data_IF_497931406990
#
_entry.id   IF_497931406990
#
_cell.length_a   1.000
_cell.length_b   1.000
_cell.length_c   1.000
_cell.angle_alpha   90.00
_cell.angle_beta   90.00
_cell.angle_gamma   90.00
#
_symmetry.space_group_name_H-M   'P 1'
#
loop_
_entity.id
_entity.type
_entity.pdbx_description
1 polymer ?
2 non-polymer ?
3 non-polymer ?
4 water ?
#
# COMPACT_ATOMS: atom_id res chain seq x y z
N UNK A 1 -6.31 2.31 -16.09
CA UNK A 1 -5.30 2.21 -15.03
C UNK A 1 -5.76 2.97 -13.82
N UNK A 2 -5.34 2.49 -12.66
CA UNK A 2 -5.75 3.11 -11.41
C UNK A 2 -4.57 3.24 -10.46
N UNK A 3 -4.58 4.31 -9.65
CA UNK A 3 -3.66 4.44 -8.52
C UNK A 3 -4.40 3.93 -7.30
N UNK A 4 -3.71 3.14 -6.48
CA UNK A 4 -4.25 2.64 -5.21
C UNK A 4 -3.38 3.25 -4.13
N UNK A 5 -4.01 3.93 -3.15
CA UNK A 5 -3.28 4.54 -2.04
C UNK A 5 -3.91 3.91 -0.82
N UNK A 6 -3.09 3.47 0.12
CA UNK A 6 -3.67 2.96 1.37
C UNK A 6 -2.98 3.68 2.51
N UNK A 7 -3.74 4.13 3.51
CA UNK A 7 -3.12 4.74 4.67
C UNK A 7 -3.56 3.88 5.81
N UNK A 8 -2.60 3.25 6.48
CA UNK A 8 -2.92 2.22 7.47
C UNK A 8 -2.22 2.50 8.79
N UNK A 9 -2.89 2.17 9.88
CA UNK A 9 -2.36 2.44 11.20
C UNK A 9 -1.80 1.15 11.82
N UNK A 10 -0.47 0.99 11.77
CA UNK A 10 0.19 -0.17 12.40
C UNK A 10 -0.16 -0.30 13.89
N UNK A 11 -0.44 -1.52 14.34
CA UNK A 11 -0.43 -1.82 15.78
C UNK A 11 0.83 -2.65 16.04
N UNK A 12 0.81 -3.90 15.60
CA UNK A 12 2.04 -4.67 15.47
C UNK A 12 2.78 -4.12 14.25
N UNK A 13 3.51 -3.02 14.45
CA UNK A 13 4.20 -2.32 13.37
C UNK A 13 5.19 -3.19 12.61
N UNK A 14 6.30 -3.50 13.27
CA UNK A 14 7.38 -4.25 12.65
C UNK A 14 6.82 -5.49 11.96
N UNK A 15 5.79 -6.08 12.59
CA UNK A 15 5.08 -7.24 12.04
C UNK A 15 4.39 -6.90 10.72
N UNK A 16 4.12 -5.61 10.53
CA UNK A 16 3.41 -5.15 9.34
C UNK A 16 4.38 -4.68 8.25
N UNK A 17 5.56 -4.24 8.65
CA UNK A 17 6.63 -4.00 7.70
C UNK A 17 6.92 -5.34 7.02
N UNK A 18 7.04 -6.38 7.83
CA UNK A 18 7.24 -7.75 7.34
C UNK A 18 6.05 -8.22 6.48
N UNK A 19 4.84 -7.88 6.92
CA UNK A 19 3.65 -8.19 6.15
C UNK A 19 3.73 -7.57 4.76
N UNK A 20 4.06 -6.29 4.71
CA UNK A 20 4.15 -5.55 3.45
C UNK A 20 5.20 -6.13 2.51
N UNK A 21 6.34 -6.49 3.07
CA UNK A 21 7.42 -7.05 2.27
C UNK A 21 7.05 -8.44 1.75
N UNK A 22 6.53 -9.28 2.64
CA UNK A 22 6.11 -10.63 2.26
C UNK A 22 4.97 -10.66 1.26
N UNK A 23 4.15 -9.61 1.25
CA UNK A 23 2.96 -9.52 0.40
C UNK A 23 3.21 -9.68 -1.10
N UNK A 24 4.44 -9.40 -1.54
CA UNK A 24 4.78 -9.50 -2.95
C UNK A 24 3.96 -8.57 -3.83
N UNK A 25 3.90 -7.30 -3.46
CA UNK A 25 3.23 -6.31 -4.28
C UNK A 25 4.28 -5.51 -5.03
N UNK A 26 4.64 -5.99 -6.21
CA UNK A 26 5.76 -5.41 -6.94
C UNK A 26 5.56 -3.94 -7.27
N UNK A 27 6.55 -3.12 -6.95
CA UNK A 27 6.52 -1.71 -7.30
C UNK A 27 5.82 -0.82 -6.29
N UNK A 28 5.24 -1.42 -5.26
CA UNK A 28 4.62 -0.60 -4.21
C UNK A 28 5.65 0.32 -3.52
N UNK A 29 5.29 1.57 -3.25
CA UNK A 29 6.20 2.42 -2.49
C UNK A 29 5.50 2.80 -1.19
N UNK A 30 6.32 3.12 -0.19
CA UNK A 30 5.78 3.37 1.14
C UNK A 30 6.43 4.61 1.75
N UNK A 31 5.64 5.35 2.53
CA UNK A 31 6.16 6.53 3.18
C UNK A 31 5.39 6.70 4.48
N UNK A 32 5.92 7.53 5.36
CA UNK A 32 5.24 7.77 6.63
C UNK A 32 4.43 9.05 6.54
N UNK A 33 3.25 9.02 7.14
CA UNK A 33 2.44 10.21 7.26
C UNK A 33 1.93 10.23 8.69
N UNK A 34 1.28 11.33 9.06
CA UNK A 34 0.68 11.42 10.39
C UNK A 34 -0.80 11.76 10.29
N UNK A 35 -1.63 11.16 11.13
CA UNK A 35 -3.02 11.56 11.20
C UNK A 35 -3.27 12.00 12.62
N UNK A 36 -4.49 12.40 12.96
CA UNK A 36 -4.75 12.82 14.34
C UNK A 36 -5.62 11.83 15.10
N UNK A 54 -3.22 13.78 20.09
CA UNK A 54 -2.62 12.52 19.68
C UNK A 54 -2.29 12.45 18.18
N UNK A 55 -1.06 12.83 17.84
CA UNK A 55 -0.51 12.58 16.51
C UNK A 55 -0.26 11.07 16.39
N UNK A 56 -0.72 10.48 15.29
CA UNK A 56 -0.61 9.05 15.07
C UNK A 56 0.24 8.82 13.85
N UNK A 57 1.33 8.08 14.01
CA UNK A 57 2.14 7.71 12.84
C UNK A 57 1.37 6.67 12.02
N UNK A 58 1.36 6.84 10.70
CA UNK A 58 0.66 5.93 9.81
C UNK A 58 1.58 5.61 8.63
N UNK A 59 1.30 4.50 7.95
CA UNK A 59 2.03 4.16 6.71
C UNK A 59 1.16 4.44 5.53
N UNK A 60 1.75 5.03 4.49
CA UNK A 60 1.05 5.27 3.24
C UNK A 60 1.67 4.40 2.17
N UNK A 61 0.83 3.62 1.48
CA UNK A 61 1.33 2.76 0.42
C UNK A 61 0.72 3.25 -0.87
N UNK A 62 1.50 3.21 -1.97
CA UNK A 62 0.95 3.62 -3.26
C UNK A 62 1.41 2.65 -4.32
N UNK A 63 0.52 2.37 -5.28
CA UNK A 63 0.93 1.58 -6.43
C UNK A 63 -0.03 1.95 -7.58
N UNK A 64 0.42 1.85 -8.83
CA UNK A 64 -0.44 2.06 -9.99
C UNK A 64 -0.53 0.74 -10.73
N UNK A 65 -1.76 0.34 -11.07
CA UNK A 65 -1.99 -0.97 -11.72
C UNK A 65 -3.00 -0.86 -12.83
N UNK A 66 -3.11 -1.91 -13.65
CA UNK A 66 -4.18 -1.97 -14.64
C UNK A 66 -5.52 -2.19 -13.93
N UNK A 67 -6.63 -1.83 -14.59
CA UNK A 67 -7.94 -1.85 -13.92
C UNK A 67 -8.24 -3.27 -13.43
N UNK A 68 -7.85 -4.25 -14.25
CA UNK A 68 -8.20 -5.65 -13.97
C UNK A 68 -7.47 -6.18 -12.74
N UNK A 69 -6.48 -5.44 -12.26
CA UNK A 69 -5.64 -5.88 -11.13
C UNK A 69 -5.99 -5.23 -9.80
N UNK A 70 -6.92 -4.28 -9.82
CA UNK A 70 -7.23 -3.49 -8.64
C UNK A 70 -7.70 -4.33 -7.46
N UNK A 71 -8.64 -5.22 -7.71
CA UNK A 71 -9.18 -6.01 -6.58
C UNK A 71 -8.10 -6.94 -5.98
N UNK A 72 -7.26 -7.49 -6.87
CA UNK A 72 -6.19 -8.37 -6.44
C UNK A 72 -5.25 -7.65 -5.50
N UNK A 73 -4.87 -6.42 -5.86
CA UNK A 73 -3.93 -5.67 -5.05
C UNK A 73 -4.57 -5.21 -3.73
N UNK A 74 -5.81 -4.75 -3.79
CA UNK A 74 -6.59 -4.39 -2.58
C UNK A 74 -6.60 -5.59 -1.62
N UNK A 75 -6.90 -6.77 -2.15
CA UNK A 75 -6.91 -7.98 -1.32
C UNK A 75 -5.56 -8.27 -0.68
N UNK A 76 -4.46 -8.07 -1.41
CA UNK A 76 -3.14 -8.33 -0.83
C UNK A 76 -2.82 -7.32 0.28
N UNK A 77 -3.18 -6.05 0.05
CA UNK A 77 -2.98 -5.04 1.07
C UNK A 77 -3.77 -5.41 2.34
N UNK A 78 -5.04 -5.73 2.18
CA UNK A 78 -5.85 -6.12 3.35
C UNK A 78 -5.26 -7.34 4.05
N UNK A 79 -4.82 -8.34 3.28
CA UNK A 79 -4.33 -9.54 3.90
C UNK A 79 -3.06 -9.24 4.69
N UNK A 80 -2.25 -8.32 4.16
CA UNK A 80 -1.00 -7.94 4.81
C UNK A 80 -1.30 -7.21 6.12
N UNK A 81 -2.23 -6.27 6.04
CA UNK A 81 -2.65 -5.50 7.21
C UNK A 81 -3.14 -6.43 8.31
N UNK A 82 -3.95 -7.41 7.93
CA UNK A 82 -4.46 -8.39 8.89
C UNK A 82 -3.35 -9.14 9.63
N UNK A 83 -2.26 -9.49 8.95
CA UNK A 83 -1.21 -10.25 9.62
C UNK A 83 -0.56 -9.42 10.74
N UNK A 84 -0.67 -8.09 10.64
CA UNK A 84 -0.13 -7.19 11.64
C UNK A 84 -1.13 -6.73 12.68
N UNK A 85 -1.94 -5.73 12.32
CA UNK A 85 -2.86 -5.13 13.28
C UNK A 85 -4.25 -5.80 13.38
N UNK A 86 -5.20 -5.58 12.46
CA UNK A 86 -5.15 -4.64 11.31
C UNK A 86 -5.43 -3.19 11.72
N UNK A 87 -6.29 -3.00 12.70
CA UNK A 87 -6.55 -1.69 13.27
C UNK A 87 -7.41 -0.87 12.34
N UNK A 88 -6.98 0.36 12.09
CA UNK A 88 -7.70 1.25 11.20
C UNK A 88 -6.95 1.41 9.87
N UNK A 89 -7.67 1.55 8.78
CA UNK A 89 -6.98 1.83 7.51
C UNK A 89 -7.93 2.32 6.46
N UNK A 90 -7.44 2.98 5.41
CA UNK A 90 -8.34 3.39 4.35
C UNK A 90 -7.62 3.19 3.03
N UNK A 91 -8.38 2.84 2.01
CA UNK A 91 -7.81 2.58 0.67
C UNK A 91 -8.56 3.41 -0.35
N UNK A 92 -7.84 4.10 -1.23
CA UNK A 92 -8.51 4.91 -2.23
C UNK A 92 -8.06 4.46 -3.61
N UNK A 93 -8.99 4.39 -4.57
CA UNK A 93 -8.65 4.01 -5.95
C UNK A 93 -9.00 5.24 -6.79
N UNK A 94 -8.04 5.66 -7.62
CA UNK A 94 -8.28 6.87 -8.40
C UNK A 94 -7.71 6.69 -9.82
N UNK A 95 -8.21 7.47 -10.80
CA UNK A 95 -7.81 7.21 -12.19
C UNK A 95 -6.44 7.71 -12.53
N UNK A 96 -5.80 6.98 -13.42
CA UNK A 96 -4.52 7.38 -14.00
C UNK A 96 -4.61 7.39 -15.53
N UNK A 97 -4.19 8.50 -16.14
CA UNK A 97 -4.31 8.69 -17.59
C UNK A 97 -3.14 8.12 -18.38
N UNK A 98 -1.93 8.21 -17.83
CA UNK A 98 -0.76 7.75 -18.61
C UNK A 98 0.30 7.27 -17.62
N UNK A 99 1.05 6.22 -17.97
CA UNK A 99 2.18 5.84 -17.12
C UNK A 99 3.40 5.70 -18.05
N UNK A 100 4.57 6.05 -17.52
CA UNK A 100 5.84 5.80 -18.25
C UNK A 100 6.72 5.08 -17.23
N UNK A 101 7.19 3.87 -17.57
CA UNK A 101 8.01 3.10 -16.62
C UNK A 101 9.34 2.82 -17.31
N UNK A 102 10.43 3.14 -16.60
CA UNK A 102 11.78 3.04 -17.21
C UNK A 102 12.60 2.11 -16.33
N UNK A 103 13.23 1.10 -16.94
CA UNK A 103 14.05 0.17 -16.20
C UNK A 103 15.42 0.18 -16.85
N UNK A 104 16.47 0.28 -16.04
CA UNK A 104 17.81 0.12 -16.59
C UNK A 104 18.54 -0.99 -15.87
N UNK A 105 19.14 -1.91 -16.61
CA UNK A 105 19.79 -3.05 -16.00
C UNK A 105 21.01 -2.65 -15.19
N UNK A 106 21.23 -3.33 -14.06
CA UNK A 106 22.38 -3.02 -13.20
C UNK A 106 23.62 -3.82 -13.57
X LIG B 1 3.63 1.42 -9.57
X LIG C 1 -10.91 -8.07 9.55
X LIG C 1 -10.50 -7.20 8.53
X LIG C 1 -11.68 -6.91 7.62
X LIG C 1 -11.19 -6.25 6.47
X LIG C 1 -11.90 -6.57 5.28
X LIG C 1 -11.71 -5.46 4.31
X LIG C 1 -12.14 -5.90 3.03
X LIG C 1 -12.62 -4.83 2.20
X LIG C 1 -12.30 -5.18 0.72
X LIG C 1 -13.17 -4.41 -0.09
X LIG C 1 -12.82 -4.39 -1.48
X LIG C 1 -14.02 -3.91 -2.21
X LIG C 1 -13.66 -3.68 -3.57
X LIG C 1 -9.77 -7.62 8.01
X LIG C 1 -13.84 -4.42 -4.05
#
# INVERSE_FOLDING_TARGET
MKKIEAIIRPFKLDEVKIALVNAGIVGMTVSEVRGFGRQKGQTERYRGSEYTVEFLQKLKLEIVVEDAQVDTVIDKIVAAARTGEIGDGKIFVSPVDQTIRIRTGEKNADAI
CL CL
PG4 O1 C1 C2 O2 C3 C4 O3 C5 C6 O4 C7 C8 O5 H11 HO5
#
